data_IF_501479796915
#
_entry.id   IF_501479796915
#
_cell.length_a   1.000
_cell.length_b   1.000
_cell.length_c   1.000
_cell.angle_alpha   90.00
_cell.angle_beta   90.00
_cell.angle_gamma   90.00
#
_symmetry.space_group_name_H-M   'P 1'
#
loop_
_entity.id
_entity.type
_entity.pdbx_description
1 polymer ?
#
# COMPACT_ATOMS: atom_id res chain seq x y z
N UNK A 1 -22.87 2.65 -11.17
CA UNK A 1 -24.09 1.42 -10.43
C UNK A 1 -22.95 1.95 -8.55
N UNK A 2 -22.55 2.38 -8.19
CA UNK A 2 -21.75 2.51 -7.00
C UNK A 2 -21.87 3.78 -6.29
N UNK A 3 -22.50 4.73 -6.85
CA UNK A 3 -23.10 5.89 -5.76
C UNK A 3 -23.42 6.62 -4.93
N UNK A 4 -24.18 5.52 -4.80
CA UNK A 4 -24.88 5.27 -3.22
C UNK A 4 -23.99 4.56 -1.80
N UNK A 5 -23.05 3.69 -2.89
CA UNK A 5 -21.78 3.28 -1.46
C UNK A 5 -20.36 3.53 -2.07
N UNK A 6 -19.96 5.05 -2.11
CA UNK A 6 -18.50 5.39 -2.41
C UNK A 6 -19.27 7.28 -2.41
N UNK A 7 -18.68 7.38 -1.17
CA UNK A 7 -18.05 9.05 -1.03
C UNK A 7 -16.86 9.45 -1.39
N UNK A 8 -16.72 10.76 -2.30
CA UNK A 8 -15.36 10.94 -2.70
C UNK A 8 -15.44 12.79 -1.68
N UNK A 9 -14.43 12.57 -1.22
CA UNK A 9 -13.96 13.73 -0.78
C UNK A 9 -12.57 14.07 -0.99
N UNK A 10 -12.54 15.62 -1.06
CA UNK A 10 -11.08 16.30 -1.84
C UNK A 10 -10.66 16.59 -0.08
N UNK A 11 -9.83 16.38 0.48
CA UNK A 11 -9.15 16.50 2.07
C UNK A 11 -7.64 16.33 2.41
N UNK A 12 -6.96 17.15 2.56
CA UNK A 12 -5.75 16.79 3.39
C UNK A 12 -5.76 15.48 4.58
N UNK A 13 -5.32 14.60 4.17
CA UNK A 13 -5.86 13.52 5.46
C UNK A 13 -4.78 14.06 6.97
N UNK A 14 -4.43 14.93 7.45
CA UNK A 14 -4.18 15.09 8.17
C UNK A 14 -4.66 16.59 9.02
N UNK A 15 -5.55 17.26 8.18
CA UNK A 15 -7.11 17.64 8.82
C UNK A 15 -8.46 16.31 8.77
N UNK A 16 -8.17 15.60 8.10
CA UNK A 16 -9.22 14.53 8.32
C UNK A 16 -9.91 14.41 9.84
N UNK A 17 -11.11 14.65 9.58
CA UNK A 17 -11.57 14.15 11.22
C UNK A 17 -12.70 13.61 11.28
N UNK A 18 -13.17 12.74 11.96
CA UNK A 18 -14.29 12.33 11.93
C UNK A 18 -14.58 11.30 13.12
N UNK A 19 -15.63 10.79 13.87
CA UNK A 19 -15.64 10.14 14.92
C UNK A 19 -15.99 8.24 14.53
N UNK A 20 -16.26 8.37 13.35
CA UNK A 20 -16.20 7.30 12.37
C UNK A 20 -14.97 6.24 12.80
N UNK A 21 -14.72 5.16 12.41
CA UNK A 21 -14.01 3.90 12.20
C UNK A 21 -13.70 3.31 11.44
N UNK A 22 -12.75 2.71 10.45
CA UNK A 22 -12.93 2.18 9.58
C UNK A 22 -12.27 0.70 9.85
N UNK A 23 -13.07 -0.32 9.18
CA UNK A 23 -12.37 -1.80 9.08
C UNK A 23 -11.82 -2.54 8.39
N UNK A 24 -11.12 -1.22 7.17
CA UNK A 24 -10.11 -1.29 6.34
C UNK A 24 -9.68 0.18 5.99
N UNK A 25 -8.24 0.13 6.30
CA UNK A 25 -7.56 1.54 5.31
C UNK A 25 -6.49 1.11 4.24
N UNK A 26 -6.82 1.71 3.07
CA UNK A 26 -6.20 1.45 2.09
C UNK A 26 -4.88 2.75 1.58
N UNK A 27 -3.96 2.42 1.17
CA UNK A 27 -3.20 3.18 1.27
C UNK A 27 -1.83 3.32 -0.31
N UNK A 28 -1.87 3.78 -1.05
CA UNK A 28 -1.21 3.95 -2.58
C UNK A 28 -0.18 5.53 -2.33
N UNK A 29 0.73 5.78 -1.07
CA UNK A 29 0.88 7.05 -0.76
C UNK A 29 1.91 7.09 -2.69
N UNK A 30 1.99 8.83 -2.91
CA UNK A 30 3.06 8.90 -3.72
C UNK A 30 4.57 8.24 -2.92
N UNK A 31 5.21 8.13 -4.06
CA UNK A 31 6.94 7.66 -3.90
C UNK A 31 7.46 8.60 -5.10
N UNK A 32 8.20 9.12 -4.16
CA UNK A 32 9.36 9.81 -5.32
C UNK A 32 10.91 9.22 -4.97
N UNK A 33 11.04 8.57 -5.81
CA UNK A 33 12.25 7.82 -6.45
C UNK A 33 13.27 8.86 -6.38
N UNK A 34 14.88 8.24 -5.03
CA UNK A 34 15.86 9.29 -5.17
C UNK A 34 16.30 9.33 -6.51
N UNK A 35 16.02 10.86 -7.43
CA UNK A 35 17.22 11.17 -8.42
C UNK A 35 17.43 12.34 -7.66
N UNK A 36 18.61 12.61 -7.41
CA UNK A 36 19.72 13.17 -6.76
C UNK A 36 19.67 14.90 -7.14
N UNK A 37 18.50 15.51 -7.37
CA UNK A 37 18.40 17.23 -7.44
C UNK A 37 18.21 17.44 -6.42
N UNK A 38 19.18 18.50 -6.06
CA UNK A 38 18.69 19.68 -4.43
C UNK A 38 17.11 20.23 -4.49
N UNK A 39 16.51 20.26 -6.11
CA UNK A 39 15.21 20.90 -6.42
C UNK A 39 14.35 19.82 -5.87
N UNK A 40 14.15 18.17 -5.80
CA UNK A 40 13.28 17.26 -5.89
C UNK A 40 13.92 16.96 -4.01
N UNK A 41 14.32 17.36 -3.13
CA UNK A 41 14.58 16.93 -1.70
C UNK A 41 13.61 18.14 -1.53
N UNK A 42 13.65 19.43 -1.83
CA UNK A 42 13.04 20.62 -1.35
C UNK A 42 11.56 20.14 -1.54
N UNK A 43 11.12 19.38 -2.51
CA UNK A 43 9.97 19.42 -3.20
C UNK A 43 9.16 18.06 -2.23
N UNK A 44 9.83 17.29 -2.50
CA UNK A 44 9.76 16.61 -1.10
C UNK A 44 9.24 16.42 0.21
N UNK A 45 10.16 17.63 0.95
CA UNK A 45 9.64 18.33 2.35
C UNK A 45 8.55 19.09 2.22
N UNK A 46 7.87 19.41 0.99
CA UNK A 46 6.53 20.09 0.81
C UNK A 46 5.80 19.37 0.64
N UNK A 47 6.01 17.93 -0.16
CA UNK A 47 4.56 17.15 -0.89
C UNK A 47 4.55 15.89 0.28
N UNK A 48 5.61 15.64 1.17
CA UNK A 48 5.61 14.57 1.12
C UNK A 48 4.06 14.09 2.49
N UNK A 49 3.65 13.27 2.48
CA UNK A 49 2.87 13.00 3.28
C UNK A 49 3.60 12.15 4.07
N UNK A 50 3.96 12.42 5.22
CA UNK A 50 4.94 11.57 5.94
C UNK A 50 3.99 10.42 6.42
N UNK A 51 5.26 9.43 6.14
CA UNK A 51 4.76 7.63 6.94
C UNK A 51 4.24 8.21 8.26
N UNK A 52 4.90 9.29 8.77
CA UNK A 52 4.44 9.03 10.59
C UNK A 52 3.13 9.92 10.42
N UNK A 53 2.35 10.88 9.80
CA UNK A 53 1.03 11.47 9.94
C UNK A 53 0.23 10.68 9.20
N UNK A 54 0.66 9.70 8.23
CA UNK A 54 0.04 8.89 7.44
C UNK A 54 -0.35 7.53 8.58
N UNK A 55 0.68 6.89 9.09
CA UNK A 55 0.43 6.06 10.00
C UNK A 55 -0.47 6.58 11.51
N UNK A 56 -0.10 7.39 11.73
CA UNK A 56 -0.69 7.93 12.98
C UNK A 56 -2.12 8.52 12.35
N UNK A 57 -2.51 9.15 11.83
CA UNK A 57 -4.03 9.32 11.23
C UNK A 57 -4.63 8.00 10.77
N UNK A 58 -4.04 6.73 10.19
CA UNK A 58 -4.44 5.89 10.45
C UNK A 58 -4.70 5.03 11.17
N UNK A 59 -3.86 4.93 12.37
CA UNK A 59 -4.16 4.44 13.33
C UNK A 59 -5.58 5.02 14.05
N UNK A 60 -5.44 5.95 14.42
CA UNK A 60 -6.72 6.73 14.95
C UNK A 60 -7.63 6.49 13.93
N UNK A 61 -8.07 6.34 12.64
CA UNK A 61 -8.83 5.92 12.44
C UNK A 61 -9.59 4.26 12.00
N UNK A 62 -8.74 3.79 12.24
CA UNK A 62 -8.78 1.93 12.35
C UNK A 62 -9.58 1.84 13.90
N UNK A 63 -10.58 0.49 13.07
CA UNK A 63 -11.69 0.04 13.65
C UNK A 63 -10.61 -0.94 15.35
N UNK A 64 -10.83 -1.69 15.78
CA UNK A 64 -9.93 -2.45 16.90
C UNK A 64 -9.76 -3.92 16.36
N UNK A 65 -10.36 -4.38 15.21
CA UNK A 65 -10.44 -5.34 14.89
C UNK A 65 -10.24 -4.92 12.95
N UNK A 66 -9.57 -3.61 12.81
CA UNK A 66 -9.19 -3.14 11.38
C UNK A 66 -7.94 -3.05 11.31
N UNK A 67 -8.19 -3.32 9.65
CA UNK A 67 -6.39 -3.95 8.87
C UNK A 67 -6.40 -2.51 7.83
N UNK A 68 -5.09 -2.31 7.96
CA UNK A 68 -4.20 -1.07 7.65
C UNK A 68 -3.57 -1.36 6.77
N UNK A 69 -3.78 -1.29 5.08
CA UNK A 69 -3.31 -2.09 4.17
C UNK A 69 -2.42 -0.74 2.92
N UNK A 70 -1.56 -1.37 3.00
CA UNK A 70 -0.40 -0.02 2.33
C UNK A 70 0.70 -0.72 1.51
N UNK A 71 0.82 -0.28 -0.14
CA UNK A 71 1.93 -0.34 -1.10
C UNK A 71 2.92 0.36 -0.71
N UNK A 72 4.97 -0.14 -0.44
CA UNK A 72 5.70 0.82 -0.17
C UNK A 72 6.63 -0.03 -0.97
N UNK A 73 8.12 1.11 -1.47
CA UNK A 73 8.95 0.58 -1.95
C UNK A 73 9.64 -0.54 -0.87
N UNK A 74 10.56 -1.00 -1.43
CA UNK A 74 11.20 -2.31 0.16
C UNK A 74 12.06 -1.53 0.69
N UNK A 75 13.02 -0.40 0.22
CA UNK A 75 13.80 0.34 0.82
C UNK A 75 13.50 0.60 2.21
N UNK A 76 11.86 1.56 2.28
CA UNK A 76 11.21 1.81 3.38
C UNK A 76 10.38 0.96 4.58
N UNK A 77 10.67 -0.44 4.21
CA UNK A 77 10.50 -1.06 5.21
C UNK A 77 10.55 -0.68 6.72
N UNK A 78 12.34 -1.10 6.41
CA UNK A 78 12.59 -1.25 8.21
C UNK A 78 12.00 0.52 8.84
N UNK A 79 11.93 1.80 8.08
CA UNK A 79 11.58 2.72 9.13
C UNK A 79 10.01 2.98 8.93
N UNK A 80 8.80 1.92 7.83
CA UNK A 80 7.21 2.19 8.28
C UNK A 80 7.59 1.52 9.15
N UNK A 81 8.06 0.02 9.53
CA UNK A 81 7.23 -1.42 10.42
C UNK A 81 8.12 -0.09 11.56
N UNK A 82 9.03 0.92 11.85
CA UNK A 82 9.34 1.19 12.87
C UNK A 82 8.36 2.13 13.59
N UNK A 83 7.61 2.78 12.63
CA UNK A 83 6.36 4.07 12.55
C UNK A 83 5.25 3.48 13.43
N UNK A 84 5.17 2.52 12.62
CA UNK A 84 3.84 1.48 12.80
C UNK A 84 3.64 0.63 14.24
N UNK A 85 5.11 0.25 14.64
CA UNK A 85 5.59 -0.28 16.17
C UNK A 85 5.06 0.94 16.75
N UNK A 86 5.64 2.03 16.62
CA UNK A 86 5.63 2.86 17.62
C UNK A 86 4.04 3.71 17.80
N UNK A 87 2.94 3.67 16.71
CA UNK A 87 1.59 3.58 16.88
C UNK A 87 0.94 2.17 17.25
N UNK A 88 1.82 1.25 17.95
CA UNK A 88 0.66 -0.29 18.52
C UNK A 88 0.05 -0.60 17.15
N UNK A 89 0.73 -0.62 16.19
CA UNK A 89 0.18 -1.44 14.21
C UNK A 89 1.61 -2.28 14.86
N UNK A 90 0.97 -3.35 14.24
CA UNK A 90 1.45 -4.25 13.89
C UNK A 90 1.28 -5.37 12.93
N UNK A 91 2.88 -5.81 12.13
CA UNK A 91 2.74 -6.30 10.82
C UNK A 91 2.09 -8.07 11.19
N UNK A 92 1.03 -7.82 10.17
CA UNK A 92 0.25 -9.07 9.98
C UNK A 92 0.39 -10.13 8.93
N UNK A 93 0.76 -9.05 7.51
CA UNK A 93 0.75 -9.92 6.42
C UNK A 93 2.12 -9.35 5.40
N UNK A 94 3.01 -9.71 4.82
CA UNK A 94 3.85 -8.65 3.91
C UNK A 94 3.89 -9.79 2.49
N UNK A 95 3.51 -8.92 1.52
CA UNK A 95 3.39 -9.57 0.25
C UNK A 95 4.95 -8.90 -0.53
N UNK A 96 5.52 -9.60 -0.64
CA UNK A 96 6.72 -9.17 -1.69
C UNK A 96 6.49 -9.07 -3.13
N UNK A 97 6.71 -8.39 -3.94
CA UNK A 97 6.49 -7.53 -5.39
C UNK A 97 7.17 -7.93 -6.15
N UNK A 98 7.50 -8.86 -7.03
CA UNK A 98 8.77 -8.97 -8.10
C UNK A 98 7.77 -8.40 -9.31
N UNK A 99 8.67 -7.81 -10.16
CA UNK A 99 7.90 -7.96 -11.84
C UNK A 99 8.46 -9.26 -12.52
N UNK A 100 9.37 -10.07 -12.61
CA UNK A 100 9.46 -11.22 -13.10
C UNK A 100 10.12 -12.14 -11.74
N UNK A 101 9.87 -13.97 -11.77
CA UNK A 101 10.61 -14.41 -11.03
C UNK A 101 12.35 -13.50 -10.52
N UNK A 102 12.69 -13.87 -11.28
CA UNK A 102 14.14 -13.73 -11.10
C UNK A 102 14.35 -12.09 -11.02
N UNK A 103 13.91 -11.13 -10.81
CA UNK A 103 14.16 -9.81 -10.35
C UNK A 103 14.10 -9.48 -9.05
N UNK A 104 14.90 -8.63 -8.65
CA UNK A 104 14.93 -8.05 -7.13
C UNK A 104 13.17 -7.69 -7.00
N UNK A 105 12.74 -7.44 -5.79
CA UNK A 105 11.46 -6.91 -5.41
C UNK A 105 11.79 -5.34 -5.19
N UNK A 106 10.62 -5.04 -5.92
CA UNK A 106 11.12 -3.46 -5.78
C UNK A 106 9.69 -2.95 -5.03
N UNK A 107 8.40 -3.15 -4.17
CA UNK A 107 7.69 -3.07 -3.83
C UNK A 107 7.30 -4.21 -2.63
N UNK A 108 6.25 -3.78 -1.18
CA UNK A 108 5.60 -4.77 -0.51
C UNK A 108 4.33 -4.27 -0.80
N UNK A 109 3.36 -5.00 -0.39
CA UNK A 109 1.99 -5.14 0.21
C UNK A 109 2.16 -5.21 1.88
N UNK A 110 2.47 -4.42 3.03
CA UNK A 110 2.24 -4.39 4.48
C UNK A 110 0.86 -4.52 4.88
N UNK A 111 0.23 -5.33 5.87
CA UNK A 111 -0.80 -5.06 6.46
C UNK A 111 -0.90 -5.31 7.96
N UNK A 112 -1.13 -4.25 8.51
CA UNK A 112 -1.09 -4.06 9.87
C UNK A 112 -2.36 -3.88 10.91
N UNK A 113 -2.51 -4.34 11.84
CA UNK A 113 -3.76 -4.24 12.84
C UNK A 113 -2.85 -4.27 14.00
N UNK A 114 -4.01 -4.10 15.16
CA UNK A 114 -3.46 -3.70 16.56
C UNK A 114 -3.18 -5.11 17.08
N UNK A 115 -3.59 -6.31 16.57
CA UNK A 115 -3.08 -7.59 17.38
C UNK A 115 -1.74 -7.97 17.08
N UNK A 116 -0.72 -8.21 18.40
CA UNK A 116 0.34 -8.90 18.04
C UNK A 116 0.12 -10.42 17.91
N UNK A 117 0.57 -10.44 16.63
CA UNK A 117 1.26 -11.78 16.14
C UNK A 117 2.07 -12.06 15.04
N UNK A 118 2.24 -13.52 14.91
CA UNK A 118 3.31 -13.33 13.40
C UNK A 118 2.75 -13.08 12.32
N UNK A 119 3.57 -12.38 11.87
CA UNK A 119 3.51 -12.10 10.48
C UNK A 119 3.41 -13.25 9.18
N UNK A 120 2.19 -13.39 8.11
CA UNK A 120 2.26 -14.02 7.19
C UNK A 120 3.29 -13.47 6.14
N UNK A 121 4.10 -14.35 5.26
CA UNK A 121 5.38 -13.70 4.53
C UNK A 121 4.95 -14.50 3.30
N UNK A 122 4.52 -13.73 1.62
CA UNK A 122 4.37 -13.92 0.79
C UNK A 122 5.03 -13.45 0.01
N UNK A 123 4.91 -14.18 -1.49
CA UNK A 123 5.79 -13.79 -2.63
C UNK A 123 4.87 -13.62 -3.81
N UNK A 124 4.67 -12.42 -4.64
CA UNK A 124 3.75 -12.64 -5.61
C UNK A 124 4.58 -12.23 -6.57
N UNK A 125 4.57 -12.98 -7.68
CA UNK A 125 4.93 -12.64 -9.02
C UNK A 125 4.33 -11.87 -10.13
N UNK A 126 4.73 -10.86 -10.95
CA UNK A 126 3.54 -9.89 -11.53
C UNK A 126 3.46 -10.67 -13.38
N UNK A 127 4.92 -11.08 -13.75
CA UNK A 127 5.02 -11.74 -15.00
C UNK A 127 5.95 -13.23 -14.97
N UNK A 128 5.29 -13.75 -15.62
CA UNK A 128 6.16 -15.05 -15.90
C UNK A 128 7.29 -14.97 -16.73
N UNK A 129 7.00 -14.08 -17.83
CA UNK A 129 8.14 -13.30 -18.65
C UNK A 129 7.90 -12.20 -19.09
N UNK A 130 8.78 -11.76 -19.47
CA UNK A 130 8.53 -10.36 -20.08
C UNK A 130 7.66 -9.73 -21.11
N UNK A 131 6.81 -8.94 -20.49
CA UNK A 131 5.33 -8.56 -21.26
C UNK A 131 4.38 -10.10 -21.09
N UNK A 132 4.82 -10.95 -20.24
CA UNK A 132 3.59 -12.20 -20.56
C UNK A 132 2.73 -12.10 -18.55
N UNK A 133 1.99 -11.75 -18.42
CA UNK A 133 1.38 -11.94 -16.89
C UNK A 133 1.19 -13.20 -16.72
N UNK A 134 1.29 -13.58 -15.44
CA UNK A 134 1.71 -14.68 -14.32
C UNK A 134 0.20 -15.03 -14.18
N UNK A 135 -0.34 -16.24 -14.20
CA UNK A 135 -1.42 -16.90 -13.70
C UNK A 135 -2.16 -16.17 -12.84
N UNK A 136 -1.69 -15.96 -11.61
CA UNK A 136 -1.96 -15.81 -10.27
C UNK A 136 -2.52 -14.33 -10.80
N UNK A 137 -1.53 -13.14 -11.09
CA UNK A 137 -1.82 -12.20 -11.61
C UNK A 137 -3.48 -11.89 -12.32
N UNK A 138 -3.58 -12.64 -13.14
CA UNK A 138 -4.35 -12.86 -14.22
C UNK A 138 -5.82 -13.06 -13.78
N UNK A 139 -5.41 -14.13 -12.76
CA UNK A 139 -6.37 -14.48 -11.87
C UNK A 139 -6.76 -13.49 -10.37
N UNK A 140 -5.81 -12.40 -9.93
CA UNK A 140 -5.90 -11.87 -9.30
C UNK A 140 -6.82 -10.53 -9.71
N UNK A 141 -6.70 -10.13 -10.96
CA UNK A 141 -7.52 -8.89 -11.66
C UNK A 141 -8.27 -8.86 -12.79
N UNK A 142 -8.31 -10.38 -12.36
CA UNK A 142 -9.57 -10.54 -13.81
C UNK A 142 -10.77 -9.88 -13.95
N UNK A 143 -11.62 -9.39 -12.93
CA UNK A 143 -12.53 -8.84 -12.49
C UNK A 143 -12.30 -7.06 -12.74
N UNK A 144 -10.85 -6.33 -12.98
CA UNK A 144 -10.31 -5.24 -13.22
C UNK A 144 -10.15 -5.16 -14.22
N UNK A 145 -9.28 -5.88 -15.15
CA UNK A 145 -8.66 -6.11 -16.53
C UNK A 145 -9.89 -6.43 -17.71
N UNK A 146 -10.52 -5.41 -18.62
CA UNK A 146 -10.95 -6.07 -20.06
C UNK A 146 -9.74 -6.54 -20.89
N UNK A 147 -9.39 -7.95 -20.52
CA UNK A 147 -8.34 -8.61 -21.22
C UNK A 147 -9.05 -8.91 -22.44
N UNK A 148 -9.41 -7.97 -23.64
CA UNK A 148 -10.12 -8.13 -24.98
C UNK A 148 -9.00 -9.56 -24.99
N UNK A 149 -10.13 -10.31 -25.66
CA UNK A 149 -10.14 -11.66 -26.24
C UNK A 149 -9.93 -10.99 -27.83
N UNK A 150 -8.49 -11.49 -28.14
CA UNK A 150 -8.22 -10.66 -29.46
C UNK A 150 -8.95 -12.24 -30.19
N UNK A 151 -10.17 -11.75 -31.11
CA UNK A 151 -10.97 -13.37 -31.69
C UNK A 151 -9.57 -13.72 -32.44
N UNK A 152 -9.93 -15.01 -32.64
CA UNK A 152 -9.06 -16.03 -33.10
C UNK A 152 -9.31 -15.78 -34.89
#
# INVERSE_FOLDING_TARGET
PFSDRIKSQLQDLKNFETEEKFDLIISNPPYFEINSSEKDILARQRLELNFSDLIKKSSQLLSENGLFSIIIPIDSEKEFNQICSNNNLFLQRKVIIKGIKTSEPKRLVLEYSFKNSEAKIENFVIEKSPRVYSDEYLELTKDFHQFTKKPL
#
